data_IF_735581652878
#
_entry.id   IF_735581652878
#
_cell.length_a   1.000
_cell.length_b   1.000
_cell.length_c   1.000
_cell.angle_alpha   90.00
_cell.angle_beta   90.00
_cell.angle_gamma   90.00
#
_symmetry.space_group_name_H-M   'P 1'
#
loop_
_entity.id
_entity.type
_entity.pdbx_description
1 polymer ?
#
# COMPACT_ATOMS: atom_id res chain seq x y z
N UNK A 1 -30.58 2.85 72.48
CA UNK A 1 -30.65 2.96 70.57
C UNK A 1 -29.70 4.18 70.13
N UNK A 2 -28.97 3.57 69.92
CA UNK A 2 -27.41 4.65 68.68
C UNK A 2 -26.74 3.33 67.94
N UNK A 3 -26.79 3.76 66.71
CA UNK A 3 -26.18 2.58 65.82
C UNK A 3 -24.58 2.59 65.51
N UNK A 4 -24.45 1.68 65.32
CA UNK A 4 -22.81 0.91 65.37
C UNK A 4 -22.60 0.91 63.34
N UNK A 5 -21.89 1.91 63.02
CA UNK A 5 -21.26 2.05 61.45
C UNK A 5 -20.14 1.17 61.63
N UNK A 6 -20.14 0.55 60.44
CA UNK A 6 -18.49 -0.35 60.02
C UNK A 6 -18.36 0.25 59.34
N UNK A 7 -17.12 0.75 59.18
CA UNK A 7 -16.69 1.36 57.36
C UNK A 7 -15.76 -0.21 57.72
N UNK A 8 -16.23 -0.10 55.79
CA UNK A 8 -15.53 -1.43 55.24
C UNK A 8 -14.24 -0.79 54.76
N UNK A 9 -12.55 -1.86 54.67
CA UNK A 9 -11.79 -1.28 54.19
C UNK A 9 -12.19 -2.15 52.98
N UNK A 10 -11.92 -0.63 52.21
CA UNK A 10 -11.87 -1.22 50.21
C UNK A 10 -10.30 -1.06 50.03
N UNK A 11 -10.15 -2.26 49.07
CA UNK A 11 -9.08 -2.14 48.34
C UNK A 11 -7.99 -1.45 48.09
N UNK A 12 -6.86 -1.22 48.07
CA UNK A 12 -6.01 -0.83 47.60
C UNK A 12 -4.81 -2.07 46.75
N UNK A 13 -5.63 -3.09 45.60
CA UNK A 13 -5.02 -3.67 44.97
C UNK A 13 -4.96 -3.30 43.98
N UNK A 14 -3.40 -3.24 43.32
CA UNK A 14 -2.82 -3.46 42.16
C UNK A 14 -2.43 -1.88 41.85
N UNK A 15 -1.39 -1.54 41.46
CA UNK A 15 -0.81 -0.67 40.70
C UNK A 15 0.24 -1.43 40.06
N UNK A 16 0.03 -2.46 39.24
CA UNK A 16 0.77 -3.30 38.45
C UNK A 16 1.00 -2.30 36.92
N UNK A 17 2.25 -1.31 36.81
CA UNK A 17 2.47 -0.58 36.38
C UNK A 17 2.85 -1.30 35.26
N UNK A 18 1.91 -1.55 34.45
CA UNK A 18 1.94 -1.92 32.90
C UNK A 18 2.69 -0.92 32.28
N UNK A 19 4.29 -1.68 32.39
CA UNK A 19 5.43 -1.08 31.25
C UNK A 19 5.13 -1.81 30.33
N UNK A 20 4.42 -1.51 29.44
CA UNK A 20 4.34 -1.82 28.01
C UNK A 20 5.41 -1.98 27.27
N UNK A 21 6.23 -2.67 27.28
CA UNK A 21 7.32 -3.31 26.41
C UNK A 21 6.92 -2.80 25.13
N UNK A 22 7.68 -1.38 25.05
CA UNK A 22 8.46 -1.14 23.33
C UNK A 22 9.42 -2.04 23.29
N UNK A 23 9.67 -3.30 22.52
CA UNK A 23 10.78 -3.77 22.31
C UNK A 23 11.18 -3.02 21.25
N UNK A 24 12.40 -1.92 21.38
CA UNK A 24 13.00 -1.56 20.41
C UNK A 24 13.50 -2.50 19.00
N UNK A 25 12.32 -2.16 18.04
CA UNK A 25 12.70 -3.11 17.09
C UNK A 25 14.16 -3.01 16.28
N UNK A 26 15.10 -3.26 15.97
CA UNK A 26 16.07 -3.12 15.42
C UNK A 26 15.86 -3.35 13.75
N UNK A 27 16.88 -2.29 13.05
CA UNK A 27 16.31 -2.39 11.80
C UNK A 27 17.63 -1.47 11.43
N UNK A 28 17.88 -1.73 10.04
CA UNK A 28 18.92 -1.04 9.58
C UNK A 28 18.50 -0.26 7.92
N UNK A 29 18.56 1.08 7.98
CA UNK A 29 17.60 1.36 6.55
C UNK A 29 19.13 2.55 5.94
N UNK A 30 18.54 1.98 4.92
CA UNK A 30 20.09 2.61 3.39
C UNK A 30 19.31 3.32 2.73
N UNK A 31 19.51 4.00 1.42
CA UNK A 31 19.08 4.40 0.27
C UNK A 31 20.21 3.43 -0.77
N UNK A 32 19.45 3.27 -1.92
CA UNK A 32 20.03 2.56 -3.24
C UNK A 32 20.53 4.13 -4.05
N UNK A 33 21.41 3.81 -4.99
CA UNK A 33 21.75 5.02 -5.47
C UNK A 33 20.72 5.63 -6.44
N UNK A 34 19.58 5.04 -6.93
CA UNK A 34 18.38 5.13 -7.50
C UNK A 34 17.16 5.58 -6.99
N UNK A 35 17.57 6.47 -5.57
CA UNK A 35 16.71 6.64 -4.52
C UNK A 35 16.40 5.67 -3.61
N UNK A 36 16.04 4.25 -4.21
CA UNK A 36 14.82 3.46 -3.42
C UNK A 36 15.53 3.41 -1.69
N UNK A 37 14.39 3.74 -0.85
CA UNK A 37 14.76 3.93 0.47
C UNK A 37 14.63 2.36 0.83
N UNK A 38 15.56 1.55 1.53
CA UNK A 38 15.46 0.16 1.65
C UNK A 38 15.55 0.29 3.64
N UNK A 39 14.60 -0.60 4.13
CA UNK A 39 14.91 -0.69 5.25
C UNK A 39 14.54 -2.17 5.42
N UNK A 40 15.36 -2.87 6.79
CA UNK A 40 15.65 -4.27 6.95
C UNK A 40 15.44 -4.62 8.62
N UNK A 41 14.96 -5.63 8.48
CA UNK A 41 14.67 -6.43 9.95
C UNK A 41 15.12 -7.90 9.72
N UNK A 42 15.98 -8.12 10.63
CA UNK A 42 16.51 -9.73 10.84
C UNK A 42 16.18 -10.21 11.93
N UNK A 43 14.88 -10.98 11.95
CA UNK A 43 14.01 -11.79 12.91
C UNK A 43 14.21 -13.41 12.61
N UNK A 44 15.22 -14.56 12.97
CA UNK A 44 15.49 -15.53 13.18
C UNK A 44 14.24 -16.37 13.79
N UNK A 45 13.14 -15.82 14.21
CA UNK A 45 12.17 -16.66 15.06
C UNK A 45 11.92 -17.57 14.81
N UNK A 46 11.13 -17.11 13.35
CA UNK A 46 10.60 -18.15 12.43
C UNK A 46 11.47 -18.37 11.02
N UNK A 47 11.71 -19.16 10.14
CA UNK A 47 11.92 -19.45 9.15
C UNK A 47 10.94 -18.79 7.62
N UNK A 48 10.30 -17.26 8.34
CA UNK A 48 9.82 -16.96 6.84
C UNK A 48 10.39 -15.56 6.95
N UNK A 49 10.33 -14.93 5.88
CA UNK A 49 10.53 -13.48 5.23
C UNK A 49 9.06 -12.97 4.91
N UNK A 50 9.27 -11.67 5.18
CA UNK A 50 7.97 -10.04 4.61
C UNK A 50 8.75 -9.59 3.85
N UNK A 51 8.86 -9.30 2.48
CA UNK A 51 8.89 -8.54 1.63
C UNK A 51 7.40 -7.64 1.17
N UNK A 52 8.08 -6.19 0.87
CA UNK A 52 7.12 -5.40 0.64
C UNK A 52 7.60 -4.13 0.35
N UNK A 53 6.86 -3.53 -0.84
CA UNK A 53 7.08 -1.78 -1.65
C UNK A 53 5.67 -1.18 -0.99
N UNK A 54 5.69 -0.34 -0.37
CA UNK A 54 5.19 0.94 -0.26
C UNK A 54 5.99 2.08 -1.20
N UNK A 55 4.42 2.16 -1.89
CA UNK A 55 4.90 3.22 -3.12
C UNK A 55 3.87 4.79 -2.43
N UNK A 56 4.65 5.69 -2.36
CA UNK A 56 4.64 6.98 -1.62
C UNK A 56 3.54 7.46 -3.05
N UNK A 57 2.05 7.06 -2.68
CA UNK A 57 1.02 7.55 -3.73
C UNK A 57 0.09 6.95 -3.48
N UNK A 58 -1.17 7.54 -3.27
CA UNK A 58 -2.18 7.30 -3.41
C UNK A 58 -3.36 7.96 -4.02
N UNK A 59 -5.01 7.88 -3.61
CA UNK A 59 -5.95 8.57 -4.52
C UNK A 59 -5.63 10.13 -4.56
N UNK A 60 -5.06 10.83 -3.33
CA UNK A 60 -5.27 11.91 -3.32
C UNK A 60 -3.97 12.62 -4.46
N UNK A 61 -3.43 11.73 -4.69
CA UNK A 61 -2.00 12.07 -6.13
C UNK A 61 -2.82 12.15 -7.67
N UNK A 62 -3.96 11.57 -7.55
CA UNK A 62 -4.79 11.01 -9.10
C UNK A 62 -5.47 12.99 -9.51
N UNK A 63 -5.42 12.94 -10.78
CA UNK A 63 -6.01 13.91 -11.50
C UNK A 63 -7.72 13.63 -11.10
N UNK A 64 -8.08 15.04 -10.96
CA UNK A 64 -9.51 15.19 -10.37
C UNK A 64 -10.34 14.92 -11.23
N UNK A 65 -10.26 14.93 -12.55
CA UNK A 65 -10.87 14.30 -13.57
C UNK A 65 -10.91 12.82 -14.00
N UNK A 66 -10.16 12.14 -13.41
CA UNK A 66 -9.69 10.91 -13.50
C UNK A 66 -8.59 10.46 -12.17
N UNK A 67 -10.02 9.66 -11.12
CA UNK A 67 -9.84 9.72 -10.34
C UNK A 67 -10.20 7.74 -10.07
N UNK A 68 -9.36 6.88 -9.28
CA UNK A 68 -9.82 5.78 -9.08
C UNK A 68 -8.48 5.04 -9.41
N UNK A 69 -7.14 5.65 -9.94
CA UNK A 69 -6.54 5.18 -10.69
C UNK A 69 -5.05 4.45 -9.62
N UNK A 70 -4.85 5.25 -8.31
CA UNK A 70 -4.33 4.43 -7.31
C UNK A 70 -4.81 2.68 -7.04
N UNK A 71 -5.97 3.17 -6.81
CA UNK A 71 -7.04 1.64 -6.25
C UNK A 71 -6.42 0.48 -8.11
N UNK A 72 -6.34 1.10 -8.48
CA UNK A 72 -6.89 0.47 -10.52
C UNK A 72 -5.49 -0.08 -10.50
N UNK A 73 -4.30 0.86 -9.69
CA UNK A 73 -2.86 -0.28 -10.08
C UNK A 73 -2.60 -0.98 -9.15
N UNK A 74 -3.49 -1.13 -8.39
CA UNK A 74 -3.15 -1.93 -6.63
C UNK A 74 -3.81 -3.43 -7.77
N UNK A 75 -4.64 -3.56 -8.35
CA UNK A 75 -5.66 -4.41 -9.10
C UNK A 75 -4.18 -4.98 -10.43
N UNK A 76 -4.31 -3.66 -11.11
CA UNK A 76 -3.19 -4.05 -12.46
C UNK A 76 -2.01 -4.58 -12.15
N UNK A 77 -1.50 -3.98 -11.35
CA UNK A 77 -0.01 -4.39 -10.97
C UNK A 77 0.24 -6.18 -10.36
N UNK A 78 -0.92 -7.11 -10.12
CA UNK A 78 -1.13 -8.27 -10.37
C UNK A 78 -1.18 -9.33 -11.52
N UNK A 79 -1.65 -8.30 -12.85
CA UNK A 79 -1.73 -9.24 -14.23
C UNK A 79 -0.90 -9.73 -14.64
N UNK A 80 0.74 -8.61 -14.54
CA UNK A 80 1.70 -9.57 -14.84
C UNK A 80 3.18 -8.65 -15.51
N UNK A 81 3.72 -8.99 -15.81
CA UNK A 81 5.21 -7.94 -16.59
C UNK A 81 5.57 -8.87 -18.07
N UNK A 82 6.93 -8.08 -18.49
CA UNK A 82 7.10 -8.77 -19.56
C UNK A 82 7.80 -9.98 -19.46
N UNK A 83 8.35 -10.37 -18.20
CA UNK A 83 8.74 -11.77 -18.00
C UNK A 83 7.68 -12.45 -17.12
N UNK A 84 6.57 -11.70 -16.64
CA UNK A 84 5.45 -13.11 -15.83
C UNK A 84 4.53 -12.72 -16.80
N UNK A 85 3.63 -14.18 -17.19
CA UNK A 85 2.69 -13.90 -18.05
C UNK A 85 1.18 -13.77 -17.32
N UNK A 86 0.32 -13.38 -17.85
CA UNK A 86 -0.60 -12.61 -17.35
C UNK A 86 -1.44 -13.66 -16.33
N UNK A 87 -1.75 -13.24 -15.58
CA UNK A 87 -2.26 -14.01 -14.19
C UNK A 87 -1.51 -15.03 -13.36
N UNK A 88 -0.12 -14.97 -13.85
CA UNK A 88 0.58 -15.88 -13.59
C UNK A 88 1.48 -15.05 -11.73
N UNK A 89 1.51 -13.98 -11.33
CA UNK A 89 2.26 -12.98 -10.42
C UNK A 89 1.73 -14.39 -8.77
N UNK A 90 0.64 -14.26 -8.27
CA UNK A 90 0.13 -15.09 -7.51
C UNK A 90 0.22 -16.29 -7.15
N UNK A 91 0.81 -16.51 -8.40
CA UNK A 91 1.05 -18.76 -8.70
C UNK A 91 2.39 -18.59 -8.31
N UNK A 92 3.34 -17.85 -8.87
CA UNK A 92 4.98 -17.55 -8.00
C UNK A 92 4.85 -18.03 -6.39
N UNK A 93 3.89 -16.96 -6.14
CA UNK A 93 3.84 -16.87 -4.65
C UNK A 93 3.28 -18.13 -3.70
N UNK A 94 2.22 -18.01 -4.47
CA UNK A 94 1.00 -19.52 -3.78
C UNK A 94 1.66 -20.99 -4.20
N UNK A 95 2.64 -20.97 -5.18
CA UNK A 95 3.75 -22.57 -5.40
C UNK A 95 4.80 -22.09 -4.35
N UNK A 96 5.32 -21.19 -4.15
CA UNK A 96 6.60 -21.04 -2.92
C UNK A 96 5.91 -21.23 -1.60
N UNK A 97 4.38 -21.26 -1.34
CA UNK A 97 3.99 -21.72 -0.16
C UNK A 97 3.73 -20.01 0.74
N UNK A 98 3.70 -19.12 -0.31
CA UNK A 98 3.31 -17.97 0.55
C UNK A 98 1.92 -17.19 0.28
N UNK A 99 1.30 -16.08 0.49
CA UNK A 99 0.27 -15.45 0.96
C UNK A 99 0.80 -14.00 0.22
N UNK A 100 0.40 -13.17 -0.43
CA UNK A 100 0.50 -12.22 -0.90
C UNK A 100 -0.58 -10.86 -0.83
N UNK A 101 -0.91 -9.76 -0.77
CA UNK A 101 -1.75 -9.13 -0.66
C UNK A 101 -1.55 -7.76 -1.23
N UNK A 102 -2.43 -6.57 -1.08
CA UNK A 102 -2.15 -4.96 -1.60
C UNK A 102 -3.13 -4.18 -0.80
N UNK A 103 -2.64 -2.86 -0.81
CA UNK A 103 -4.00 -2.25 -0.71
C UNK A 103 -3.55 -0.95 -1.01
N UNK A 104 -4.73 0.11 -0.88
CA UNK A 104 -4.52 1.41 -1.41
C UNK A 104 -5.29 2.23 -0.39
N UNK A 105 -4.50 3.52 -0.02
CA UNK A 105 -5.44 4.48 0.57
C UNK A 105 -5.45 5.95 -0.29
N UNK A 106 -5.85 6.92 0.45
CA UNK A 106 -5.25 8.63 0.11
C UNK A 106 -3.74 9.00 -0.25
N UNK A 107 -2.74 7.88 1.11
CA UNK A 107 -1.60 8.71 0.92
C UNK A 107 -0.36 7.61 0.15
N UNK A 108 -0.81 6.01 0.33
CA UNK A 108 0.32 4.85 -0.17
C UNK A 108 -1.25 4.02 -0.76
N UNK A 109 0.01 3.06 -1.83
CA UNK A 109 -0.29 1.95 -2.28
C UNK A 109 0.83 1.22 -1.93
N UNK A 110 0.31 0.18 -1.11
CA UNK A 110 1.10 -0.88 -0.50
C UNK A 110 1.18 -2.54 -1.03
N UNK A 111 2.30 -2.98 -1.23
CA UNK A 111 2.75 -4.65 -1.73
C UNK A 111 2.89 -5.22 -1.20
N UNK A 112 2.95 -6.49 -0.13
CA UNK A 112 3.50 -7.55 -0.21
C UNK A 112 3.09 -8.71 -0.04
N UNK A 113 4.73 -9.62 0.16
CA UNK A 113 4.22 -10.96 0.06
C UNK A 113 4.94 -11.57 1.35
N UNK A 114 4.47 -12.78 2.01
CA UNK A 114 4.88 -13.49 2.96
C UNK A 114 5.36 -14.82 2.27
N UNK A 115 7.02 -15.06 2.76
CA UNK A 115 7.65 -16.24 2.18
C UNK A 115 8.20 -16.76 3.10
N UNK A 116 8.43 -18.63 3.01
CA UNK A 116 9.83 -18.74 3.43
C UNK A 116 10.87 -18.65 2.97
N UNK A 117 11.67 -18.10 4.19
CA UNK A 117 13.13 -17.26 4.23
C UNK A 117 13.88 -17.64 2.95
N UNK A 118 14.24 -18.75 2.73
CA UNK A 118 14.70 -19.15 1.12
C UNK A 118 14.42 -18.38 0.00
N UNK A 119 12.94 -18.25 -0.17
CA UNK A 119 12.21 -17.68 -1.18
C UNK A 119 12.60 -16.15 -1.30
N UNK A 120 13.63 -15.37 -0.49
CA UNK A 120 13.88 -14.10 -0.37
C UNK A 120 13.83 -13.13 -1.89
N UNK A 121 14.45 -13.97 -2.50
CA UNK A 121 15.49 -13.66 -4.01
C UNK A 121 13.99 -14.08 -4.99
N UNK A 122 13.20 -14.52 -4.68
CA UNK A 122 11.54 -14.69 -5.27
C UNK A 122 10.94 -13.49 -5.07
N UNK A 123 10.89 -13.05 -4.12
CA UNK A 123 10.03 -11.95 -3.27
C UNK A 123 10.12 -10.67 -3.96
N UNK A 124 11.81 -10.35 -4.02
CA UNK A 124 12.72 -9.65 -4.53
C UNK A 124 12.80 -9.45 -6.07
N UNK A 125 12.67 -10.10 -6.50
CA UNK A 125 12.63 -10.42 -8.27
C UNK A 125 10.72 -10.00 -8.69
N UNK A 126 10.14 -10.51 -8.00
CA UNK A 126 8.29 -10.12 -8.28
C UNK A 126 8.31 -8.49 -8.42
N UNK A 127 8.35 -8.13 -7.02
CA UNK A 127 8.35 -6.92 -7.07
C UNK A 127 9.04 -5.80 -7.92
N UNK A 128 10.88 -6.46 -8.27
CA UNK A 128 11.27 -5.18 -9.17
C UNK A 128 10.69 -5.39 -10.29
N UNK A 129 10.19 -6.72 -10.83
CA UNK A 129 9.12 -6.71 -12.36
C UNK A 129 7.95 -5.88 -12.15
N UNK A 130 7.56 -5.68 -10.88
CA UNK A 130 6.37 -4.83 -10.83
C UNK A 130 6.60 -3.24 -10.88
N UNK A 131 8.02 -2.65 -10.35
CA UNK A 131 8.24 -1.58 -10.54
C UNK A 131 9.25 -0.85 -11.77
N UNK A 132 9.30 -2.00 -12.50
CA UNK A 132 10.25 -1.63 -13.84
C UNK A 132 9.24 -2.30 -15.09
N UNK A 133 8.87 -3.33 -15.21
CA UNK A 133 8.65 -4.40 -16.33
C UNK A 133 6.78 -4.39 -16.68
N UNK A 134 5.79 -3.60 -15.31
CA UNK A 134 4.48 -3.82 -15.17
C UNK A 134 3.98 -4.19 -17.09
N UNK A 135 3.02 -4.93 -16.99
CA UNK A 135 2.59 -5.08 -18.27
C UNK A 135 1.25 -4.18 -18.09
N UNK A 136 1.55 -2.77 -18.65
CA UNK A 136 0.40 -2.08 -19.02
C UNK A 136 -0.24 -1.66 -20.57
N UNK A 137 -1.26 -2.94 -20.36
CA UNK A 137 -1.32 -2.86 -22.04
C UNK A 137 -3.07 -2.70 -21.66
N UNK A 138 -3.90 -2.68 -23.38
CA UNK A 138 -5.22 -2.71 -22.93
C UNK A 138 -6.01 -3.12 -22.51
N UNK A 139 -5.62 -4.50 -22.90
CA UNK A 139 -6.65 -5.77 -22.22
C UNK A 139 -6.11 -5.72 -21.24
N UNK A 140 -5.14 -5.78 -20.41
CA UNK A 140 -4.93 -5.70 -19.09
C UNK A 140 -6.29 -4.76 -18.62
N UNK A 141 -5.68 -3.36 -18.84
CA UNK A 141 -6.53 -2.07 -18.77
C UNK A 141 -8.32 -2.59 -18.98
N UNK A 142 -8.92 -3.02 -19.81
CA UNK A 142 -10.16 -3.27 -19.85
C UNK A 142 -10.45 -4.28 -19.22
N UNK A 143 -9.89 -5.41 -18.63
CA UNK A 143 -9.73 -5.91 -17.87
C UNK A 143 -10.11 -5.95 -16.55
N UNK A 144 -9.06 -5.26 -16.06
CA UNK A 144 -9.01 -4.62 -14.15
C UNK A 144 -10.56 -3.65 -14.23
N UNK A 145 -10.56 -2.14 -15.68
CA UNK A 145 -11.53 -1.31 -15.05
C UNK A 145 -13.25 -2.37 -14.93
N UNK A 146 -13.19 -3.50 -15.82
CA UNK A 146 -14.90 -3.77 -15.50
C UNK A 146 -14.50 -4.75 -13.73
N UNK A 147 -13.17 -4.86 -13.50
CA UNK A 147 -13.59 -5.72 -12.11
C UNK A 147 -13.39 -4.40 -10.83
N UNK A 148 -12.85 -3.16 -11.03
CA UNK A 148 -12.88 -2.29 -10.57
C UNK A 148 -14.24 -2.11 -10.09
N UNK A 149 -15.07 -1.42 -11.61
CA UNK A 149 -16.39 -1.38 -11.54
C UNK A 149 -17.11 -2.24 -10.81
N UNK A 150 -17.21 -3.70 -10.61
CA UNK A 150 -18.24 -4.55 -10.50
C UNK A 150 -17.75 -4.06 -8.83
N UNK A 151 -16.81 -4.25 -8.23
CA UNK A 151 -16.23 -3.97 -7.23
C UNK A 151 -16.56 -2.67 -6.24
N UNK A 152 -16.63 -1.97 -6.99
CA UNK A 152 -17.47 -0.49 -6.54
C UNK A 152 -18.76 -0.50 -6.49
N UNK A 153 -19.59 -1.31 -7.52
CA UNK A 153 -21.18 -1.73 -7.31
C UNK A 153 -21.21 -2.53 -6.08
N UNK A 154 -20.60 -3.53 -5.63
CA UNK A 154 -20.98 -4.42 -4.52
C UNK A 154 -20.05 -3.79 -3.69
N UNK A 155 -19.67 -3.14 -3.16
CA UNK A 155 -18.94 -2.44 -2.10
C UNK A 155 -19.75 -0.91 -1.75
N UNK A 156 -19.90 -0.37 -2.54
CA UNK A 156 -20.44 1.12 -2.32
C UNK A 156 -22.03 1.22 -2.62
N UNK A 157 -22.08 0.91 -3.94
CA UNK A 157 -23.71 1.32 -4.75
C UNK A 157 -24.65 0.49 -4.30
N UNK A 158 -24.44 -1.05 -3.62
CA UNK A 158 -25.48 -1.71 -3.28
C UNK A 158 -25.09 -2.27 -2.02
N UNK A 159 -24.24 -1.68 -1.33
CA UNK A 159 -24.53 -1.58 0.17
C UNK A 159 -25.64 -0.24 0.68
N UNK A 160 -26.73 -0.90 1.83
CA UNK A 160 -26.73 0.18 2.76
C UNK A 160 -25.92 0.93 3.32
N UNK A 161 -25.73 2.52 3.39
CA UNK A 161 -24.96 3.48 3.56
C UNK A 161 -23.60 3.15 2.89
N UNK A 162 -23.04 2.78 1.85
CA UNK A 162 -22.03 2.60 1.23
C UNK A 162 -21.79 4.02 0.57
N UNK A 163 -22.27 4.80 0.25
CA UNK A 163 -22.31 6.13 -0.36
C UNK A 163 -22.25 7.15 0.84
N UNK A 164 -22.24 6.76 2.36
CA UNK A 164 -21.83 7.93 3.47
C UNK A 164 -20.64 8.44 3.56
N UNK A 165 -19.39 7.26 3.35
CA UNK A 165 -18.09 7.85 2.88
C UNK A 165 -18.05 9.11 2.17
N UNK A 166 -18.50 8.44 0.70
CA UNK A 166 -18.02 9.49 -0.52
C UNK A 166 -18.57 10.93 -0.39
N UNK A 167 -20.08 10.50 0.14
CA UNK A 167 -21.03 11.75 0.86
C UNK A 167 -20.43 12.71 1.51
N UNK A 168 -19.65 12.29 2.47
CA UNK A 168 -18.97 12.72 3.40
C UNK A 168 -17.57 13.65 3.28
N UNK A 169 -17.30 12.86 2.41
CA UNK A 169 -15.63 13.49 1.83
C UNK A 169 -15.88 14.79 0.86
N UNK A 170 -16.72 14.15 0.02
CA UNK A 170 -17.32 15.67 -0.95
C UNK A 170 -17.73 16.86 -0.20
N UNK A 171 -18.29 16.64 1.53
CA UNK A 171 -18.53 17.59 1.92
C UNK A 171 -17.99 18.34 2.55
N UNK A 172 -16.61 17.71 3.26
CA UNK A 172 -16.17 18.14 4.25
C UNK A 172 -14.60 18.67 3.49
N UNK A 173 -14.51 18.60 2.40
CA UNK A 173 -13.09 18.90 1.42
C UNK A 173 -13.68 19.66 0.17
N UNK A 174 -13.11 20.86 -0.57
CA UNK A 174 -14.08 21.57 -1.30
C UNK A 174 -12.98 21.75 -2.78
N UNK A 175 -11.96 21.75 -1.88
CA UNK A 175 -10.45 21.88 -2.32
C UNK A 175 -9.07 20.45 -2.50
N UNK A 176 -9.38 20.24 -1.33
CA UNK A 176 -8.02 19.01 -1.28
C UNK A 176 -8.78 17.99 -1.90
N UNK A 177 -7.69 17.29 -2.68
CA UNK A 177 -8.04 15.38 -3.58
C UNK A 177 -8.84 14.23 -2.33
N UNK A 178 -8.14 14.18 -0.83
CA UNK A 178 -9.81 13.76 0.00
C UNK A 178 -10.96 14.00 -0.23
N UNK A 179 -11.39 14.78 -1.15
CA UNK A 179 -12.71 14.89 -1.30
C UNK A 179 -13.00 13.49 -2.02
N UNK A 180 -12.61 12.79 -3.04
CA UNK A 180 -13.37 11.63 -3.38
C UNK A 180 -12.97 10.54 -2.58
N UNK A 181 -13.74 9.16 -2.76
CA UNK A 181 -13.06 7.81 -2.21
C UNK A 181 -11.93 7.41 -3.45
N UNK A 182 -10.96 6.49 -2.59
CA UNK A 182 -9.84 5.70 -2.99
C UNK A 182 -10.23 5.01 -4.63
N UNK A 183 -11.65 4.14 -4.20
CA UNK A 183 -12.02 3.50 -5.20
C UNK A 183 -12.51 4.25 -6.79
N UNK A 184 -12.11 5.70 -6.66
CA UNK A 184 -12.42 6.40 -7.59
C UNK A 184 -13.74 6.60 -7.78
N UNK A 185 -14.41 7.66 -9.46
CA UNK A 185 -15.85 7.38 -9.74
C UNK A 185 -16.01 6.76 -10.98
N UNK A 186 -16.93 6.10 -11.67
CA UNK A 186 -17.45 5.65 -12.44
C UNK A 186 -17.42 6.21 -13.57
N UNK A 187 -17.66 7.30 -13.72
CA UNK A 187 -17.61 7.74 -14.86
C UNK A 187 -16.03 7.93 -15.53
N UNK A 188 -14.46 8.68 -14.27
CA UNK A 188 -13.66 8.48 -14.68
C UNK A 188 -13.03 7.08 -14.77
N UNK A 189 -13.50 6.46 -14.41
CA UNK A 189 -12.84 5.12 -15.08
C UNK A 189 -13.32 4.17 -16.39
N UNK A 190 -14.58 5.34 -16.73
CA UNK A 190 -15.16 5.08 -17.89
C UNK A 190 -14.55 6.28 -18.93
N UNK A 191 -14.08 7.11 -18.45
CA UNK A 191 -13.21 8.03 -19.50
C UNK A 191 -11.75 7.93 -20.04
N UNK A 192 -11.21 7.03 -18.71
CA UNK A 192 -9.83 6.90 -19.09
C UNK A 192 -9.41 5.99 -19.57
N UNK A 193 -8.36 6.34 -20.47
CA UNK A 193 -8.00 6.11 -21.41
C UNK A 193 -6.44 5.17 -21.36
N UNK A 194 -6.14 4.36 -21.82
CA UNK A 194 -4.47 3.37 -21.71
C UNK A 194 -3.48 4.49 -21.42
N UNK A 195 -3.24 5.32 -22.35
CA UNK A 195 -2.13 6.22 -22.12
C UNK A 195 -2.49 6.73 -20.62
N UNK A 196 -3.50 7.34 -20.18
CA UNK A 196 -3.45 7.66 -18.60
C UNK A 196 -3.04 6.77 -18.02
N UNK A 197 -3.46 5.65 -18.02
CA UNK A 197 -2.20 4.56 -17.03
C UNK A 197 -0.91 4.49 -17.36
N UNK A 198 -0.45 4.68 -18.28
CA UNK A 198 0.62 3.83 -19.00
C UNK A 198 1.55 5.41 -18.53
N UNK A 199 1.06 6.43 -17.93
CA UNK A 199 1.69 7.74 -17.34
C UNK A 199 1.56 7.68 -15.95
N UNK A 200 0.43 7.08 -15.49
CA UNK A 200 0.56 7.04 -14.32
C UNK A 200 1.23 6.20 -13.37
N UNK A 201 1.42 5.13 -14.58
CA UNK A 201 2.53 3.92 -14.12
C UNK A 201 4.11 4.79 -13.64
N UNK A 202 4.71 4.97 -14.98
CA UNK A 202 5.48 5.95 -15.00
C UNK A 202 5.80 7.52 -14.20
N UNK A 203 4.68 7.57 -13.60
CA UNK A 203 5.11 9.20 -12.80
C UNK A 203 5.52 7.97 -11.60
N UNK A 204 4.25 6.88 -10.65
CA UNK A 204 4.80 7.01 -9.22
C UNK A 204 5.56 5.46 -9.06
N UNK A 205 5.12 4.95 -9.73
CA UNK A 205 5.64 3.11 -10.02
C UNK A 205 7.65 3.12 -10.05
N UNK A 206 7.94 4.26 -9.08
CA UNK A 206 9.80 4.11 -9.47
C UNK A 206 10.25 4.42 -8.24
N UNK A 207 11.87 3.69 -7.89
CA UNK A 207 12.61 3.93 -7.06
C UNK A 207 12.55 5.02 -6.38
N UNK A 208 12.92 6.34 -6.23
CA UNK A 208 13.03 7.54 -5.46
C UNK A 208 11.26 7.75 -4.91
N UNK A 209 10.44 7.28 -5.34
CA UNK A 209 9.12 7.32 -5.18
C UNK A 209 8.56 6.32 -3.97
N UNK A 210 9.38 4.83 -3.36
CA UNK A 210 8.94 4.04 -3.31
C UNK A 210 9.85 3.86 -1.61
N UNK A 211 9.18 2.79 -0.97
CA UNK A 211 10.15 2.14 0.17
C UNK A 211 10.10 0.40 0.45
N UNK A 212 11.03 0.02 0.24
CA UNK A 212 11.47 -1.54 0.13
C UNK A 212 11.23 -1.97 1.88
N UNK A 213 10.85 -2.92 2.38
CA UNK A 213 10.99 -2.85 3.42
C UNK A 213 10.95 -4.60 3.57
N UNK A 214 11.69 -5.30 4.01
CA UNK A 214 12.03 -6.69 4.18
C UNK A 214 12.03 -6.68 5.72
N UNK A 215 11.53 -7.86 6.04
CA UNK A 215 11.28 -8.61 7.82
C UNK A 215 11.33 -9.87 8.07
N UNK A 216 12.29 -10.49 8.79
CA UNK A 216 12.23 -12.08 9.08
C UNK A 216 13.17 -12.60 9.01
N UNK A 217 13.81 -13.72 8.95
CA UNK A 217 14.76 -14.60 8.95
C UNK A 217 15.73 -14.43 7.75
N UNK A 218 16.37 -13.47 7.88
CA UNK A 218 17.61 -13.19 6.81
C UNK A 218 18.87 -12.65 7.11
N UNK A 219 19.67 -12.56 6.14
CA UNK A 219 20.71 -11.95 6.48
C UNK A 219 21.63 -11.25 5.80
N UNK A 220 21.57 -9.53 6.80
CA UNK A 220 21.21 -8.28 5.74
C UNK A 220 22.44 -8.15 4.91
N UNK A 221 23.34 -8.70 4.84
CA UNK A 221 24.39 -8.97 4.04
C UNK A 221 24.04 -9.91 2.56
N UNK A 222 23.40 -10.60 2.56
CA UNK A 222 23.16 -10.98 1.41
C UNK A 222 21.93 -10.88 0.62
N UNK A 223 20.92 -10.27 1.65
CA UNK A 223 19.80 -9.37 1.27
C UNK A 223 20.20 -7.73 0.75
N UNK A 224 21.33 -7.28 0.96
CA UNK A 224 21.47 -6.24 0.26
C UNK A 224 22.44 -6.12 -0.75
N UNK A 225 22.87 -7.22 -1.15
CA UNK A 225 23.24 -8.01 -2.43
C UNK A 225 21.91 -8.12 -3.26
N UNK A 226 21.21 -8.84 -2.82
CA UNK A 226 19.96 -9.63 -3.77
C UNK A 226 19.24 -8.30 -3.68
N UNK A 227 18.82 -7.18 -3.16
CA UNK A 227 18.24 -6.05 -3.40
C UNK A 227 18.87 -5.57 -4.22
N UNK A 228 20.45 -5.09 -4.46
CA UNK A 228 20.83 -4.37 -5.05
C UNK A 228 21.08 -5.01 -6.67
N UNK A 229 20.87 -6.44 -7.04
CA UNK A 229 20.63 -6.82 -7.96
C UNK A 229 19.74 -6.76 -8.62
N UNK A 230 18.46 -6.72 -8.26
CA UNK A 230 17.18 -6.75 -8.76
C UNK A 230 16.26 -5.18 -8.97
N UNK A 231 17.18 -4.41 -7.86
CA UNK A 231 16.49 -2.55 -7.71
C UNK A 231 17.30 -2.13 -8.27
N UNK A 232 18.58 -2.30 -8.37
CA UNK A 232 19.67 -1.63 -8.82
C UNK A 232 20.18 -0.94 -9.87
N UNK A 233 19.53 -1.50 -11.13
CA UNK A 233 19.60 -1.16 -12.64
C UNK A 233 18.02 -0.69 -12.39
N UNK A 234 17.31 -0.33 -11.63
CA UNK A 234 15.72 0.07 -11.76
C UNK A 234 15.84 1.67 -12.10
N UNK A 235 16.02 2.57 -13.01
CA UNK A 235 16.67 4.27 -13.07
C UNK A 235 15.53 5.11 -12.44
N UNK A 236 16.11 5.50 -11.55
CA UNK A 236 15.39 7.20 -10.94
C UNK A 236 14.63 7.96 -11.99
N UNK A 237 13.16 8.41 -11.93
CA UNK A 237 12.50 9.54 -12.40
C UNK A 237 12.31 10.48 -11.75
N UNK A 238 11.61 11.42 -12.52
CA UNK A 238 11.07 12.82 -11.79
C UNK A 238 10.44 12.87 -11.06
N UNK A 239 10.73 13.64 -9.98
CA UNK A 239 9.89 13.43 -8.71
C UNK A 239 8.42 13.66 -9.04
N UNK A 240 7.60 12.93 -8.27
CA UNK A 240 6.10 12.60 -8.83
C UNK A 240 5.46 13.58 -8.73
N UNK A 241 4.27 14.10 -9.10
CA UNK A 241 3.29 15.14 -8.59
C UNK A 241 2.73 15.01 -7.27
N UNK A 242 3.16 16.15 -5.84
CA UNK A 242 2.59 16.10 -4.72
C UNK A 242 1.33 17.52 -4.53
N UNK A 243 -0.06 16.85 -4.04
CA UNK A 243 -0.80 17.81 -4.27
C UNK A 243 -0.32 18.86 -2.65
N UNK A 244 0.13 20.56 -3.24
CA UNK A 244 0.40 21.06 -2.41
C UNK A 244 -0.82 21.96 -1.84
N UNK A 245 -2.34 22.01 -2.59
CA UNK A 245 -3.37 22.59 -2.04
C UNK A 245 -3.99 22.54 -0.36
N UNK A 246 -3.89 23.20 0.42
CA UNK A 246 -4.73 23.27 1.75
C UNK A 246 -5.85 23.62 2.05
N UNK A 247 -6.66 22.91 2.38
CA UNK A 247 -8.26 22.87 2.86
C UNK A 247 -7.92 24.23 3.44
N UNK A 248 -8.91 24.97 3.29
CA UNK A 248 -9.79 26.10 3.90
C UNK A 248 -9.92 25.73 5.20
N UNK A 249 -10.40 26.48 6.60
CA UNK A 249 -10.98 26.14 7.79
C UNK A 249 -12.52 25.67 7.11
N UNK A 250 -13.13 24.58 8.07
CA UNK A 250 -14.63 24.63 7.87
C UNK A 250 -15.05 26.06 8.35
N UNK A 251 -15.74 26.65 8.10
CA UNK A 251 -16.54 27.73 8.71
C UNK A 251 -17.83 27.04 9.78
N UNK A 252 -18.34 26.30 9.60
CA UNK A 252 -19.30 25.59 10.26
C UNK A 252 -19.19 23.80 10.00
N UNK A 253 -20.79 22.99 10.85
CA UNK A 253 -20.37 21.88 10.23
C UNK A 253 -21.25 21.62 9.03
N UNK A 254 -20.44 20.51 8.40
CA UNK A 254 -20.34 19.76 7.69
C UNK A 254 -21.93 19.30 7.28
#
# INVERSE_FOLDING_TARGET
MKSKIFVFPWLFAGALSLQAQMNNIKFVEYDLPNGLHVILHEDHSTPIVAVSVLYHVGSKNENPERTGFAHFFEHLLFEGSDNIERGEYDKYVQRAGGTLNANTSFDRTFYFEILPSNQLGLGLWLESERMLHAKVDEKGVETQRQVVKEERRQRIENQPYGSVLEESLKRAYHVHPYKWPTIGSMAHLDAAKEQDYVDFYHEFYVPNNATLSIAGDIHPEEAKQLISQYFGDIPERNEPYRPSVVEPPLGGEV
#
